data_IF_692099814944
#
_entry.id   IF_692099814944
#
_cell.length_a   1.000
_cell.length_b   1.000
_cell.length_c   1.000
_cell.angle_alpha   90.00
_cell.angle_beta   90.00
_cell.angle_gamma   90.00
#
_symmetry.space_group_name_H-M   'P 1'
#
loop_
_entity.id
_entity.type
_entity.pdbx_description
1 polymer ?
#
# COMPACT_ATOMS: atom_id res chain seq x y z
N UNK A 1 14.43 -18.27 23.57
CA UNK A 1 12.98 -18.05 23.52
C UNK A 1 12.81 -17.78 22.13
N UNK A 2 11.76 -18.28 21.28
CA UNK A 2 11.72 -18.97 19.79
C UNK A 2 11.03 -18.09 19.00
N UNK A 3 11.55 -18.50 17.84
CA UNK A 3 11.52 -18.24 16.58
C UNK A 3 10.31 -18.44 15.99
N UNK A 4 9.53 -17.17 15.58
CA UNK A 4 8.14 -16.81 14.62
C UNK A 4 7.83 -18.01 13.55
N UNK A 5 6.65 -18.57 13.98
CA UNK A 5 5.97 -20.14 13.50
C UNK A 5 5.44 -18.84 12.13
N UNK A 6 4.83 -18.23 12.01
CA UNK A 6 3.89 -17.16 11.39
C UNK A 6 4.27 -17.52 9.92
N UNK A 7 5.24 -17.47 9.90
CA UNK A 7 5.91 -17.46 8.01
C UNK A 7 5.86 -17.90 7.33
N UNK A 8 5.90 -19.16 7.99
CA UNK A 8 5.63 -20.68 7.16
C UNK A 8 4.21 -21.30 6.60
N UNK A 9 2.89 -20.79 7.06
CA UNK A 9 1.88 -20.91 7.29
C UNK A 9 1.53 -20.39 5.74
N UNK A 10 1.74 -19.00 5.56
CA UNK A 10 1.25 -18.08 4.07
C UNK A 10 1.46 -18.72 2.87
N UNK A 11 2.57 -19.43 2.63
CA UNK A 11 3.19 -20.01 1.63
C UNK A 11 2.73 -21.05 1.29
N UNK A 12 2.39 -21.95 2.76
CA UNK A 12 1.70 -23.31 2.43
C UNK A 12 0.08 -23.22 1.71
N UNK A 13 -0.68 -22.11 2.19
CA UNK A 13 -2.27 -21.94 1.61
C UNK A 13 -2.33 -21.41 0.24
N UNK A 14 -1.05 -20.67 0.20
CA UNK A 14 -1.35 -19.85 -1.30
C UNK A 14 -1.11 -21.74 -2.36
N UNK A 15 0.13 -22.47 -2.49
CA UNK A 15 0.49 -23.23 -3.16
C UNK A 15 -0.96 -24.11 -2.86
N UNK A 16 -1.60 -24.68 -1.93
CA UNK A 16 -2.93 -25.65 -1.91
C UNK A 16 -3.70 -25.11 -2.48
N UNK A 17 -4.22 -23.49 -2.15
CA UNK A 17 -5.45 -22.82 -3.18
C UNK A 17 -4.78 -22.99 -4.45
N UNK A 18 -3.57 -22.73 -5.35
CA UNK A 18 -3.22 -23.05 -6.59
C UNK A 18 -3.55 -24.54 -7.21
N UNK A 19 -3.17 -25.52 -6.31
CA UNK A 19 -3.71 -26.80 -6.61
C UNK A 19 -5.14 -27.10 -6.40
N UNK A 20 -5.71 -26.86 -5.78
CA UNK A 20 -7.23 -26.90 -5.52
C UNK A 20 -8.04 -26.19 -7.43
N UNK A 21 -7.35 -24.96 -7.14
CA UNK A 21 -8.14 -24.22 -8.53
C UNK A 21 -7.91 -25.01 -9.57
N UNK A 22 -6.47 -25.97 -9.66
CA UNK A 22 -6.17 -26.27 -11.02
C UNK A 22 -7.14 -27.82 -10.77
N UNK A 23 -7.35 -28.38 -9.92
CA UNK A 23 -8.10 -29.39 -9.56
C UNK A 23 -9.45 -29.20 -9.83
N UNK A 24 -10.19 -27.97 -9.96
CA UNK A 24 -11.36 -27.53 -10.18
C UNK A 24 -11.36 -27.54 -11.73
N UNK A 25 -10.54 -26.89 -12.25
CA UNK A 25 -10.52 -26.70 -13.68
C UNK A 25 -10.33 -28.34 -14.28
N UNK A 26 -9.56 -29.01 -13.89
CA UNK A 26 -9.71 -30.48 -14.30
C UNK A 26 -10.63 -31.75 -14.11
N UNK A 27 -11.01 -30.87 -12.89
CA UNK A 27 -12.70 -32.03 -12.93
C UNK A 27 -13.89 -31.13 -13.92
N UNK A 28 -13.78 -29.62 -14.42
CA UNK A 28 -14.89 -29.20 -14.74
C UNK A 28 -14.27 -29.36 -16.62
N UNK A 29 -13.35 -29.80 -16.91
CA UNK A 29 -12.75 -30.04 -18.04
C UNK A 29 -13.49 -31.64 -17.97
N UNK A 30 -13.17 -32.50 -17.26
CA UNK A 30 -13.60 -34.12 -17.14
C UNK A 30 -15.12 -34.21 -17.21
N UNK A 31 -15.66 -33.11 -16.61
CA UNK A 31 -17.32 -33.39 -16.73
C UNK A 31 -17.99 -33.44 -17.79
N UNK A 32 -17.44 -31.89 -18.17
CA UNK A 32 -17.68 -31.46 -19.59
C UNK A 32 -17.76 -32.63 -20.63
N UNK A 33 -16.69 -33.18 -20.97
CA UNK A 33 -16.20 -34.52 -21.68
C UNK A 33 -17.42 -35.25 -21.19
N UNK A 34 -18.03 -36.07 -20.51
CA UNK A 34 -19.25 -36.71 -19.95
C UNK A 34 -20.36 -36.18 -19.98
N UNK A 35 -21.04 -35.99 -21.42
CA UNK A 35 -22.31 -35.26 -21.64
C UNK A 35 -23.56 -36.56 -20.53
N UNK A 36 -23.64 -36.44 -18.88
CA UNK A 36 -24.51 -36.88 -17.80
C UNK A 36 -25.97 -36.46 -18.25
N UNK A 37 -26.51 -36.30 -19.32
CA UNK A 37 -27.81 -35.86 -19.56
C UNK A 37 -28.96 -36.23 -18.33
N UNK A 38 -29.33 -35.28 -17.26
CA UNK A 38 -29.85 -35.69 -16.58
C UNK A 38 -31.47 -35.61 -16.75
N UNK A 39 -32.07 -37.05 -17.22
CA UNK A 39 -33.44 -36.76 -17.81
C UNK A 39 -34.61 -36.07 -17.08
N UNK A 40 -35.21 -35.03 -17.18
CA UNK A 40 -36.33 -34.81 -17.27
C UNK A 40 -37.57 -35.31 -17.25
N UNK A 41 -37.68 -36.29 -16.58
CA UNK A 41 -39.81 -36.74 -16.42
C UNK A 41 -39.79 -35.89 -14.71
N UNK A 42 -41.11 -35.43 -14.83
CA UNK A 42 -42.43 -35.42 -15.54
C UNK A 42 -43.73 -35.59 -14.45
N UNK A 43 -45.03 -35.07 -15.07
CA UNK A 43 -46.11 -35.16 -14.43
C UNK A 43 -46.59 -33.62 -13.34
N UNK A 44 -47.05 -32.97 -13.37
CA UNK A 44 -48.45 -33.00 -13.88
C UNK A 44 -49.25 -31.50 -13.26
N UNK A 45 -50.18 -31.31 -14.81
CA UNK A 45 -50.92 -30.46 -14.65
C UNK A 45 -52.42 -30.35 -13.61
N UNK A 46 -53.25 -29.32 -13.57
CA UNK A 46 -54.01 -28.21 -14.69
C UNK A 46 -53.85 -27.26 -14.01
N UNK A 47 -54.45 -25.64 -14.79
CA UNK A 47 -55.85 -25.72 -15.72
C UNK A 47 -55.61 -24.90 -16.28
N UNK A 48 -56.26 -24.33 -16.99
CA UNK A 48 -56.96 -23.84 -18.01
C UNK A 48 -56.84 -22.33 -17.91
N UNK A 49 -57.00 -21.62 -18.96
CA UNK A 49 -57.17 -20.94 -20.49
C UNK A 49 -56.60 -19.93 -21.01
N UNK A 50 -56.55 -19.63 -22.19
CA UNK A 50 -58.09 -18.86 -23.22
C UNK A 50 -57.64 -19.01 -24.60
N UNK A 51 -58.50 -19.15 -25.72
CA UNK A 51 -57.94 -19.45 -27.32
C UNK A 51 -57.91 -18.03 -27.84
N UNK A 52 -56.99 -17.72 -28.94
CA UNK A 52 -57.67 -16.90 -30.24
C UNK A 52 -56.85 -17.85 -31.22
N UNK A 53 -56.91 -17.61 -32.41
CA UNK A 53 -57.36 -18.44 -33.74
C UNK A 53 -56.39 -18.11 -34.77
N UNK A 54 -56.47 -19.11 -35.52
CA UNK A 54 -55.82 -19.52 -37.09
C UNK A 54 -54.95 -18.25 -37.75
N UNK A 55 -54.40 -18.48 -38.88
CA UNK A 55 -54.43 -19.69 -39.55
C UNK A 55 -53.25 -20.25 -40.60
N UNK A 56 -53.05 -21.80 -40.80
CA UNK A 56 -52.54 -22.22 -42.02
C UNK A 56 -51.29 -22.02 -42.44
N UNK A 57 -50.26 -23.02 -42.61
CA UNK A 57 -50.84 -23.72 -44.16
C UNK A 57 -49.99 -25.07 -44.35
N UNK A 58 -50.53 -26.48 -44.58
CA UNK A 58 -49.84 -27.46 -45.19
C UNK A 58 -49.34 -28.30 -44.80
N UNK A 59 -49.39 -29.86 -44.09
CA UNK A 59 -48.84 -30.75 -44.34
C UNK A 59 -47.20 -30.98 -44.81
N UNK A 60 -46.50 -31.93 -44.26
CA UNK A 60 -46.02 -33.36 -43.65
C UNK A 60 -45.44 -34.74 -44.97
N UNK A 61 -44.89 -35.41 -44.47
CA UNK A 61 -44.73 -36.07 -43.06
C UNK A 61 -43.06 -36.62 -42.91
N UNK A 62 -42.97 -37.37 -41.56
CA UNK A 62 -41.93 -38.23 -41.28
C UNK A 62 -41.06 -38.63 -41.49
N UNK A 63 -40.29 -39.08 -40.70
CA UNK A 63 -38.79 -39.99 -40.32
C UNK A 63 -37.28 -39.52 -40.98
N UNK A 64 -36.56 -39.44 -39.86
CA UNK A 64 -35.28 -39.05 -40.26
C UNK A 64 -34.52 -39.03 -38.92
N UNK A 65 -34.17 -39.75 -38.34
CA UNK A 65 -33.43 -39.96 -37.05
C UNK A 65 -31.87 -39.90 -37.60
N UNK A 66 -31.17 -38.66 -37.26
CA UNK A 66 -29.48 -38.84 -37.49
C UNK A 66 -28.63 -38.14 -35.94
N UNK A 67 -27.99 -39.44 -35.85
CA UNK A 67 -27.15 -39.29 -34.32
C UNK A 67 -26.55 -37.92 -34.54
N UNK A 68 -26.26 -37.23 -33.71
CA UNK A 68 -25.44 -35.70 -33.30
C UNK A 68 -24.22 -36.68 -32.78
N UNK A 69 -22.92 -36.76 -33.92
CA UNK A 69 -21.67 -37.68 -33.23
C UNK A 69 -21.16 -36.20 -31.90
N UNK A 70 -21.15 -37.14 -31.06
CA UNK A 70 -20.79 -36.79 -30.00
C UNK A 70 -18.82 -36.17 -30.29
N UNK A 71 -18.59 -35.00 -30.23
CA UNK A 71 -17.46 -34.14 -30.32
C UNK A 71 -16.33 -34.57 -29.87
N UNK A 72 -15.85 -36.15 -29.93
CA UNK A 72 -14.54 -36.62 -29.05
C UNK A 72 -13.51 -35.44 -29.22
N UNK A 73 -13.12 -34.81 -27.74
CA UNK A 73 -12.84 -33.77 -27.93
C UNK A 73 -10.90 -34.46 -28.14
N UNK A 74 -10.70 -33.58 -29.23
CA UNK A 74 -9.62 -34.04 -30.27
C UNK A 74 -8.37 -34.49 -29.29
N UNK A 75 -7.87 -35.58 -29.35
CA UNK A 75 -6.80 -36.34 -28.64
C UNK A 75 -5.67 -35.68 -28.39
N UNK A 76 -4.98 -34.56 -29.36
CA UNK A 76 -3.92 -33.65 -28.92
C UNK A 76 -3.94 -32.85 -28.11
N UNK A 77 -5.35 -32.39 -27.38
CA UNK A 77 -5.32 -31.94 -26.01
C UNK A 77 -4.84 -32.75 -25.06
N UNK A 78 -5.11 -33.42 -24.58
CA UNK A 78 -4.21 -34.22 -23.62
C UNK A 78 -3.13 -34.57 -24.07
N UNK A 79 -2.18 -34.42 -24.91
CA UNK A 79 -1.11 -34.11 -25.36
C UNK A 79 -0.65 -32.41 -24.94
N UNK A 80 -1.11 -31.51 -24.66
CA UNK A 80 -0.89 -30.50 -24.47
C UNK A 80 -1.15 -30.12 -22.51
N UNK A 81 -2.04 -31.05 -22.54
CA UNK A 81 -2.12 -31.03 -20.82
C UNK A 81 -1.36 -32.00 -20.18
N UNK A 82 -0.57 -32.95 -20.91
CA UNK A 82 0.81 -33.62 -20.05
C UNK A 82 1.88 -32.96 -20.47
N UNK A 83 2.08 -32.55 -21.45
CA UNK A 83 3.23 -31.50 -21.73
C UNK A 83 3.45 -29.80 -20.60
N UNK A 84 2.04 -29.84 -20.09
CA UNK A 84 2.01 -28.74 -19.37
C UNK A 84 2.40 -29.32 -18.11
N UNK A 85 1.37 -30.00 -17.75
CA UNK A 85 1.87 -31.08 -16.27
C UNK A 85 3.54 -31.41 -16.20
N UNK A 86 4.23 -31.63 -17.32
CA UNK A 86 5.59 -32.31 -17.37
C UNK A 86 6.16 -31.25 -16.74
N UNK A 87 5.91 -29.95 -17.93
CA UNK A 87 6.92 -28.94 -17.55
C UNK A 87 6.52 -27.97 -16.04
N UNK A 88 5.64 -28.24 -15.75
CA UNK A 88 5.43 -27.87 -14.37
C UNK A 88 6.42 -28.62 -13.21
N UNK A 89 6.05 -29.85 -13.11
CA UNK A 89 6.77 -30.89 -12.44
C UNK A 89 8.36 -31.08 -12.63
N UNK A 90 8.79 -30.37 -13.96
CA UNK A 90 9.95 -29.81 -14.09
C UNK A 90 10.84 -28.64 -12.89
N UNK A 91 9.69 -27.53 -13.06
CA UNK A 91 10.06 -26.71 -12.67
C UNK A 91 9.78 -26.74 -11.70
N UNK A 92 8.85 -27.38 -10.22
CA UNK A 92 8.51 -27.81 -9.34
C UNK A 92 10.54 -28.26 -8.68
N UNK A 93 10.54 -29.26 -9.31
CA UNK A 93 11.96 -30.18 -9.29
C UNK A 93 13.11 -29.87 -9.46
N UNK A 94 13.17 -28.91 -10.47
CA UNK A 94 14.75 -27.58 -10.95
C UNK A 94 14.83 -26.82 -9.94
N UNK A 95 13.26 -26.59 -8.37
CA UNK A 95 13.61 -25.67 -7.37
C UNK A 95 15.19 -25.14 -6.71
N UNK A 96 15.63 -24.86 -7.35
CA UNK A 96 17.18 -24.35 -6.47
C UNK A 96 17.43 -24.33 -5.48
N UNK A 97 17.38 -24.54 -4.61
CA UNK A 97 17.74 -24.67 -3.15
C UNK A 97 18.36 -23.32 -2.91
N UNK A 98 17.95 -22.18 -2.63
CA UNK A 98 18.37 -20.59 -2.55
C UNK A 98 19.67 -21.46 -1.64
N UNK A 99 20.90 -21.30 -1.80
CA UNK A 99 21.92 -20.87 -1.15
C UNK A 99 21.98 -19.88 0.13
N UNK A 100 22.21 -20.44 1.51
CA UNK A 100 22.00 -19.21 2.49
C UNK A 100 22.58 -18.13 1.62
N UNK A 101 22.03 -17.00 1.53
CA UNK A 101 22.80 -15.60 1.52
C UNK A 101 22.99 -15.56 2.63
N UNK A 102 24.40 -15.07 2.81
CA UNK A 102 24.60 -14.44 4.26
C UNK A 102 23.60 -13.00 4.48
N UNK A 103 23.07 -13.23 5.50
CA UNK A 103 22.30 -12.32 5.99
C UNK A 103 23.02 -11.02 6.49
N UNK A 104 23.22 -9.76 5.66
CA UNK A 104 24.40 -9.30 6.40
C UNK A 104 23.74 -8.43 7.16
N UNK A 105 24.48 -9.01 8.73
CA UNK A 105 23.98 -8.09 9.67
C UNK A 105 24.08 -6.50 9.57
N UNK A 106 23.65 -6.21 9.56
CA UNK A 106 23.45 -3.98 9.32
C UNK A 106 24.28 -3.89 10.39
N UNK A 107 25.02 -3.05 10.44
CA UNK A 107 26.36 -2.89 11.86
C UNK A 107 25.63 -1.84 11.69
N UNK A 108 26.12 -1.55 13.71
CA UNK A 108 25.58 0.25 14.37
C UNK A 108 25.57 0.96 12.93
N UNK A 109 26.82 1.03 12.59
CA UNK A 109 27.51 2.54 11.92
C UNK A 109 26.41 2.78 10.36
N UNK A 110 25.88 1.35 9.51
CA UNK A 110 24.83 1.09 8.71
C UNK A 110 23.66 2.03 9.38
N UNK A 111 22.90 1.71 10.53
CA UNK A 111 22.34 2.15 11.23
C UNK A 111 22.81 3.95 11.35
N UNK A 112 23.40 3.98 11.86
CA UNK A 112 24.04 4.96 11.62
C UNK A 112 23.63 6.32 10.57
N UNK A 113 24.74 5.72 9.35
CA UNK A 113 24.55 6.02 8.41
C UNK A 113 23.03 6.78 7.57
N UNK A 114 21.74 5.81 7.74
CA UNK A 114 20.04 5.49 6.99
C UNK A 114 19.51 6.83 8.15
N UNK A 115 19.74 6.26 9.75
CA UNK A 115 18.84 7.25 10.17
C UNK A 115 19.80 8.75 10.12
N UNK A 116 21.46 9.42 10.25
CA UNK A 116 21.52 10.63 9.37
C UNK A 116 21.03 10.76 8.37
N UNK A 117 20.94 10.08 7.58
CA UNK A 117 20.47 10.68 5.94
C UNK A 117 18.94 10.94 6.12
N UNK A 118 17.88 9.78 6.65
CA UNK A 118 16.64 10.56 6.47
C UNK A 118 16.61 11.70 7.84
N UNK A 119 17.07 11.81 9.14
CA UNK A 119 17.33 13.16 9.80
C UNK A 119 17.78 14.43 8.87
N UNK A 120 18.53 14.04 8.30
CA UNK A 120 19.40 15.24 7.35
C UNK A 120 18.82 15.47 6.51
N UNK A 121 17.40 14.84 5.57
CA UNK A 121 16.87 15.14 4.59
C UNK A 121 15.50 15.69 5.44
N UNK A 122 15.02 15.97 6.55
CA UNK A 122 13.76 16.19 7.45
C UNK A 122 14.09 17.41 7.69
N UNK A 123 15.80 17.74 8.12
CA UNK A 123 16.03 18.89 8.71
C UNK A 123 16.10 19.95 7.49
N UNK A 124 16.64 19.32 6.80
CA UNK A 124 16.22 20.40 5.10
C UNK A 124 15.09 20.70 4.74
N UNK A 125 14.25 19.82 4.48
CA UNK A 125 12.69 20.00 4.54
C UNK A 125 11.77 20.46 4.85
N UNK A 126 12.28 20.18 6.33
CA UNK A 126 11.14 20.94 7.42
C UNK A 126 11.29 22.29 7.18
N UNK A 127 11.03 23.38 6.50
CA UNK A 127 11.31 24.85 6.19
C UNK A 127 10.23 25.54 6.85
N UNK A 128 10.38 26.78 7.03
CA UNK A 128 8.92 27.81 7.28
C UNK A 128 8.35 27.79 5.55
N UNK A 129 8.50 27.69 5.03
CA UNK A 129 8.00 27.21 3.63
C UNK A 129 7.07 26.30 3.64
N UNK A 130 7.56 25.25 3.75
CA UNK A 130 6.45 24.45 4.05
C UNK A 130 5.88 24.22 5.28
N UNK A 131 5.94 24.83 6.17
CA UNK A 131 4.78 24.98 6.76
C UNK A 131 3.74 26.34 6.30
N UNK A 132 4.31 27.37 5.94
CA UNK A 132 3.52 28.48 4.94
C UNK A 132 2.69 27.79 4.10
N UNK A 133 2.94 27.04 2.97
CA UNK A 133 2.69 26.53 1.96
C UNK A 133 1.16 25.24 3.05
N UNK A 134 1.78 24.81 3.73
CA UNK A 134 0.80 23.47 4.45
C UNK A 134 -0.46 24.57 4.47
N UNK A 135 -0.12 25.21 5.85
CA UNK A 135 -0.87 25.99 6.45
C UNK A 135 -1.84 26.62 5.45
N UNK A 136 -1.64 27.49 3.99
CA UNK A 136 -2.46 28.03 3.27
C UNK A 136 -3.37 27.00 2.69
N UNK A 137 -2.58 25.72 2.33
CA UNK A 137 -3.23 24.86 1.60
C UNK A 137 -4.41 23.76 2.99
N UNK A 138 -4.52 24.04 3.95
CA UNK A 138 -5.28 24.08 4.60
C UNK A 138 -6.96 24.94 4.95
N UNK A 139 -6.73 25.74 4.09
CA UNK A 139 -7.75 27.03 3.62
C UNK A 139 -8.19 26.83 2.16
N UNK A 140 -7.07 26.65 1.55
CA UNK A 140 -7.49 26.63 0.17
C UNK A 140 -7.84 25.37 -0.53
N UNK A 141 -8.76 24.72 0.08
CA UNK A 141 -8.83 23.03 -0.33
C UNK A 141 -10.60 23.38 -0.98
N UNK A 142 -10.65 24.89 -1.21
CA UNK A 142 -12.06 25.20 -1.98
C UNK A 142 -11.53 26.40 -3.08
N UNK A 143 -10.11 27.09 -3.13
CA UNK A 143 -9.71 27.70 -4.68
C UNK A 143 -8.44 27.29 -4.95
N UNK A 144 -8.62 27.89 -7.05
CA UNK A 144 -7.28 27.22 -7.50
C UNK A 144 -6.01 27.60 -6.87
N UNK A 145 -5.76 28.91 -6.47
CA UNK A 145 -4.77 29.56 -6.55
C UNK A 145 -3.60 29.03 -5.97
N UNK A 146 -3.74 28.70 -4.25
CA UNK A 146 -2.86 28.19 -3.61
C UNK A 146 -2.60 26.71 -3.76
N UNK A 147 -2.72 26.02 -5.35
CA UNK A 147 -2.02 24.72 -6.04
C UNK A 147 -1.09 25.13 -6.19
N UNK A 148 -0.90 26.13 -7.15
CA UNK A 148 0.00 26.45 -8.55
C UNK A 148 1.53 26.40 -7.66
N UNK A 149 2.02 26.58 -6.56
CA UNK A 149 3.56 26.61 -5.93
C UNK A 149 3.61 25.22 -5.26
N UNK A 150 2.56 24.20 -5.23
CA UNK A 150 2.45 23.46 -4.11
C UNK A 150 3.86 22.00 -4.27
N UNK A 151 3.70 21.36 -6.07
CA UNK A 151 3.78 20.64 -6.37
C UNK A 151 5.05 19.67 -5.85
N UNK A 152 6.37 20.16 -5.62
CA UNK A 152 7.20 19.57 -4.63
C UNK A 152 7.28 19.69 -3.08
N UNK A 153 6.52 21.27 -2.53
CA UNK A 153 6.35 20.48 -1.07
C UNK A 153 4.87 19.50 -0.75
N UNK A 154 3.57 19.64 -1.71
CA UNK A 154 3.02 18.64 -1.34
C UNK A 154 3.76 16.52 -1.17
N UNK A 155 4.69 16.99 -2.49
CA UNK A 155 5.51 15.52 -2.80
C UNK A 155 6.58 15.09 -1.14
N UNK A 156 7.15 16.30 -1.06
CA UNK A 156 7.90 16.59 0.72
C UNK A 156 6.93 16.03 1.47
N UNK A 157 5.80 17.00 1.65
CA UNK A 157 4.48 16.69 2.48
C UNK A 157 4.22 14.83 2.74
N UNK A 158 3.99 14.42 1.58
CA UNK A 158 3.26 13.24 1.56
C UNK A 158 4.29 11.87 1.51
N UNK A 159 5.67 12.22 1.13
CA UNK A 159 6.89 11.46 1.48
C UNK A 159 6.86 11.50 3.55
N UNK A 160 6.84 12.44 4.35
CA UNK A 160 7.20 12.82 5.22
C UNK A 160 6.98 12.01 6.53
N UNK A 161 5.78 11.20 6.43
CA UNK A 161 5.32 10.90 7.63
C UNK A 161 6.12 8.92 7.49
N UNK A 162 6.51 8.21 5.96
CA UNK A 162 6.97 7.26 5.78
C UNK A 162 8.93 7.71 5.97
N UNK A 163 9.15 8.64 5.57
CA UNK A 163 10.62 9.25 6.14
C UNK A 163 11.03 9.27 7.32
N UNK A 164 9.95 9.72 7.93
CA UNK A 164 9.82 9.69 9.51
C UNK A 164 9.63 8.30 10.80
N UNK A 165 9.45 7.29 9.89
CA UNK A 165 9.17 6.07 10.66
C UNK A 165 10.55 5.51 10.56
N UNK A 166 11.03 5.46 9.00
CA UNK A 166 12.45 4.93 8.28
C UNK A 166 13.41 5.55 9.61
N UNK A 167 14.02 6.95 9.55
CA UNK A 167 14.54 7.16 10.96
C UNK A 167 14.62 7.26 12.05
N UNK A 168 12.94 7.21 12.72
CA UNK A 168 13.09 6.14 13.89
C UNK A 168 13.54 5.17 13.88
N UNK A 169 13.13 4.44 13.17
CA UNK A 169 13.55 2.97 12.75
C UNK A 169 15.14 2.68 13.00
N UNK A 170 15.49 3.60 12.05
CA UNK A 170 17.08 3.56 11.77
C UNK A 170 18.03 3.81 13.60
N UNK A 171 17.15 4.91 13.93
CA UNK A 171 18.48 5.76 15.22
C UNK A 171 17.73 4.84 16.28
N UNK A 172 16.62 4.21 16.45
CA UNK A 172 16.52 3.08 17.68
C UNK A 172 17.44 1.95 17.52
N UNK A 173 16.92 1.65 15.55
CA UNK A 173 18.50 0.35 16.14
C UNK A 173 20.11 0.87 16.16
N UNK A 174 20.46 1.91 15.92
CA UNK A 174 21.54 2.67 15.83
C UNK A 174 21.66 2.68 17.87
N UNK A 175 20.45 3.09 18.31
CA UNK A 175 20.44 3.18 19.87
C UNK A 175 20.68 1.89 20.49
N UNK A 176 20.13 0.67 20.28
CA UNK A 176 19.95 -0.40 20.62
C UNK A 176 21.64 -1.21 20.46
N UNK A 177 22.82 -1.16 19.49
CA UNK A 177 23.07 -1.71 19.03
C UNK A 177 24.69 -0.83 18.46
N UNK A 178 24.45 0.30 20.21
CA UNK A 178 25.64 1.12 19.85
C UNK A 178 26.85 0.79 20.82
N UNK A 179 27.74 0.94 20.79
CA UNK A 179 29.11 0.59 20.73
C UNK A 179 29.38 0.98 22.68
N UNK A 180 28.95 2.28 22.37
CA UNK A 180 28.98 3.28 23.58
C UNK A 180 27.50 3.86 23.78
N UNK A 181 27.54 4.50 25.78
CA UNK A 181 26.37 5.41 26.05
C UNK A 181 26.58 6.68 25.41
N UNK A 182 27.33 7.08 24.27
CA UNK A 182 27.29 8.40 23.86
C UNK A 182 26.75 8.43 22.76
N UNK A 183 27.02 7.41 21.65
CA UNK A 183 26.66 6.79 20.58
C UNK A 183 25.14 6.59 20.80
N UNK A 184 24.43 5.92 21.55
CA UNK A 184 23.30 5.86 21.95
C UNK A 184 23.02 7.22 22.10
N UNK A 185 22.99 7.79 23.34
CA UNK A 185 22.54 9.16 23.56
C UNK A 185 22.12 10.46 22.03
N UNK A 186 23.24 10.17 21.39
CA UNK A 186 23.37 10.65 19.44
C UNK A 186 21.95 10.52 19.18
N UNK A 187 21.83 9.03 19.13
CA UNK A 187 20.69 8.75 18.18
C UNK A 187 19.21 8.88 19.23
N UNK A 188 19.28 9.25 20.63
CA UNK A 188 18.09 9.21 21.11
C UNK A 188 17.41 10.96 20.46
N UNK A 189 19.00 11.64 21.13
CA UNK A 189 19.10 13.41 20.83
C UNK A 189 18.46 13.75 19.39
N UNK A 190 18.90 12.72 18.24
CA UNK A 190 18.74 12.63 16.52
C UNK A 190 16.94 12.67 17.11
N UNK A 191 16.18 11.46 17.29
CA UNK A 191 14.95 10.69 17.60
C UNK A 191 14.09 12.60 17.70
N UNK A 192 14.09 12.83 18.92
CA UNK A 192 14.10 14.18 19.87
C UNK A 192 13.56 14.97 19.13
N UNK A 193 14.63 15.42 18.45
CA UNK A 193 14.63 17.04 18.02
C UNK A 193 14.17 16.85 16.41
N UNK A 194 13.93 16.04 15.65
CA UNK A 194 13.60 15.93 14.84
C UNK A 194 12.24 15.72 14.92
N UNK A 195 11.37 14.94 15.64
CA UNK A 195 10.14 14.97 16.04
C UNK A 195 9.68 16.01 16.46
N UNK A 196 10.50 17.03 17.53
CA UNK A 196 10.06 18.07 17.80
C UNK A 196 9.89 19.07 16.95
N UNK A 197 10.82 19.07 15.57
CA UNK A 197 11.25 20.26 14.35
C UNK A 197 10.00 19.83 13.67
N UNK A 198 9.49 18.72 13.29
CA UNK A 198 7.88 17.89 13.00
C UNK A 198 7.14 18.99 13.89
N UNK A 199 6.52 18.55 14.98
CA UNK A 199 5.56 19.18 15.88
C UNK A 199 5.78 20.74 15.68
N UNK A 200 6.66 21.46 15.32
CA UNK A 200 7.04 23.00 15.34
C UNK A 200 6.24 23.60 13.37
N UNK A 201 6.72 22.30 12.50
CA UNK A 201 6.24 22.48 11.55
C UNK A 201 4.64 22.69 11.25
N UNK A 202 3.80 21.29 12.23
CA UNK A 202 3.02 21.38 11.85
C UNK A 202 1.93 22.72 12.85
N UNK A 203 2.40 23.00 14.19
CA UNK A 203 2.11 24.38 14.86
C UNK A 203 1.68 25.25 14.34
N UNK A 204 3.32 25.51 13.52
CA UNK A 204 3.45 26.92 12.42
C UNK A 204 2.52 26.80 11.07
N UNK A 205 2.10 25.87 10.33
CA UNK A 205 0.91 25.39 9.75
C UNK A 205 -0.29 25.54 10.19
N UNK A 206 -0.75 25.20 11.51
CA UNK A 206 -1.75 25.17 12.09
C UNK A 206 -2.06 26.70 12.45
N UNK A 207 -0.93 27.46 13.08
CA UNK A 207 -1.35 28.87 12.97
C UNK A 207 -1.11 29.59 11.57
N UNK A 208 -1.26 29.15 10.79
CA UNK A 208 -1.17 30.07 9.35
C UNK A 208 -2.50 30.18 9.26
N UNK A 209 -2.91 28.61 9.04
CA UNK A 209 -4.49 28.67 8.53
C UNK A 209 -5.71 29.44 9.53
N UNK A 210 -5.30 29.45 11.00
CA UNK A 210 -5.86 30.23 11.89
C UNK A 210 -5.88 31.26 11.65
N UNK A 211 -4.86 32.02 11.63
CA UNK A 211 -4.88 33.27 10.88
C UNK A 211 -5.46 34.11 9.67
N UNK A 212 -5.46 32.71 8.38
CA UNK A 212 -6.30 33.37 7.45
C UNK A 212 -7.82 32.87 7.62
N UNK A 213 -7.80 31.75 8.32
CA UNK A 213 -9.50 32.15 8.79
C UNK A 213 -9.82 32.96 9.23
N UNK A 214 -9.42 33.15 10.23
CA UNK A 214 -10.07 34.48 11.52
C UNK A 214 -9.59 35.85 10.34
N UNK A 215 -8.55 36.13 9.34
CA UNK A 215 -9.06 37.39 7.71
C UNK A 215 -10.43 37.10 7.76
N UNK A 216 -10.35 35.78 6.65
CA UNK A 216 -11.76 35.22 6.33
C UNK A 216 -12.96 35.28 6.45
N UNK A 217 -13.25 35.02 7.78
CA UNK A 217 -14.14 35.14 8.71
C UNK A 217 -14.88 36.45 9.33
N UNK A 218 -13.86 37.43 8.54
CA UNK A 218 -14.05 38.90 9.62
C UNK A 218 -14.04 39.18 11.35
N UNK A 219 -12.94 38.28 11.67
CA UNK A 219 -12.79 38.60 13.40
C UNK A 219 -12.43 39.97 13.71
N UNK A 220 -12.46 39.97 15.23
CA UNK A 220 -12.56 41.13 15.68
C UNK A 220 -10.88 41.82 15.87
N UNK A 221 -10.32 42.89 15.63
CA UNK A 221 -9.11 43.10 15.47
C UNK A 221 -8.15 42.67 16.41
N UNK A 222 -8.39 42.10 17.64
CA UNK A 222 -8.35 41.73 19.05
C UNK A 222 -7.61 40.10 18.60
N UNK A 223 -8.84 39.53 17.71
CA UNK A 223 -8.27 38.13 17.83
C UNK A 223 -7.99 38.19 16.77
N UNK A 224 -7.74 39.09 15.45
CA UNK A 224 -6.70 39.17 14.33
C UNK A 224 -5.39 39.18 14.79
N UNK A 225 -5.12 40.38 15.38
CA UNK A 225 -3.59 40.65 16.85
C UNK A 225 -3.22 39.22 17.29
N UNK A 226 -4.30 38.34 18.23
CA UNK A 226 -3.80 37.37 18.92
C UNK A 226 -3.69 35.93 18.12
N UNK A 227 -4.23 35.71 16.60
CA UNK A 227 -3.65 34.83 15.63
C UNK A 227 -1.99 35.23 15.01
N UNK A 228 -2.04 36.65 14.95
CA UNK A 228 -0.44 37.19 14.73
C UNK A 228 0.27 36.83 14.75
N UNK A 229 0.10 37.21 16.36
CA UNK A 229 1.33 36.68 17.32
C UNK A 229 1.36 35.29 17.77
N UNK A 230 0.28 34.65 17.73
CA UNK A 230 0.17 33.09 17.37
C UNK A 230 1.20 32.20 16.44
N UNK A 231 1.23 33.04 14.83
CA UNK A 231 2.03 32.77 14.10
C UNK A 231 3.68 33.20 13.90
N UNK A 232 3.66 34.50 14.83
CA UNK A 232 5.07 35.19 15.06
C UNK A 232 5.51 33.89 16.36
N UNK A 233 4.61 33.71 17.02
CA UNK A 233 5.49 32.59 18.47
C UNK A 233 6.01 31.00 17.49
N UNK A 234 5.11 30.62 16.83
CA UNK A 234 5.23 29.40 16.11
C UNK A 234 6.60 29.97 14.92
N UNK A 235 6.38 30.43 14.04
CA UNK A 235 7.97 30.59 13.15
C UNK A 235 9.15 30.82 13.93
N UNK A 236 8.82 31.74 15.37
CA UNK A 236 10.06 31.59 16.46
C UNK A 236 10.33 29.87 16.90
N UNK A 237 9.90 29.03 17.43
CA UNK A 237 9.78 28.13 17.83
C UNK A 237 10.43 27.15 16.58
N UNK A 238 9.74 27.00 15.69
CA UNK A 238 10.31 26.67 14.42
C UNK A 238 11.48 26.67 13.95
N UNK A 239 12.21 28.07 14.20
CA UNK A 239 13.32 28.07 14.23
C UNK A 239 14.93 27.48 14.92
N UNK A 240 14.06 27.75 16.36
CA UNK A 240 14.95 27.22 17.16
C UNK A 240 14.69 25.76 17.57
N UNK A 241 13.62 25.27 17.09
CA UNK A 241 14.15 23.26 16.54
C UNK A 241 14.61 23.22 15.78
N UNK A 242 14.67 23.94 14.74
CA UNK A 242 15.48 23.45 13.22
C UNK A 242 17.20 23.79 13.62
N UNK A 243 17.51 24.70 14.64
CA UNK A 243 18.88 24.85 14.96
C UNK A 243 19.41 23.62 16.12
N UNK A 244 18.55 23.48 16.85
CA UNK A 244 18.34 21.97 17.74
C UNK A 244 18.57 20.57 16.59
N UNK A 245 17.87 20.33 15.86
CA UNK A 245 17.97 19.61 15.11
C UNK A 245 19.33 19.45 14.06
N UNK A 246 20.00 20.57 13.76
CA UNK A 246 21.04 20.46 13.03
C UNK A 246 21.84 20.54 14.09
N UNK A 247 22.03 20.72 15.63
CA UNK A 247 23.17 20.53 16.06
C UNK A 247 23.08 18.90 16.20
N UNK A 248 21.72 18.11 16.26
CA UNK A 248 21.77 16.97 17.14
C UNK A 248 22.34 15.62 15.83
N UNK A 249 22.75 16.38 14.45
CA UNK A 249 22.70 16.03 13.26
C UNK A 249 24.05 16.34 13.18
N UNK A 250 24.73 17.27 13.53
CA UNK A 250 25.94 17.62 14.11
C UNK A 250 26.66 16.43 14.74
N UNK A 251 26.38 16.08 15.76
CA UNK A 251 26.41 14.88 17.17
C UNK A 251 26.57 13.84 16.32
N UNK A 252 25.42 13.97 15.77
CA UNK A 252 25.08 11.90 14.73
C UNK A 252 26.05 11.97 13.64
N UNK A 253 26.58 13.02 12.88
CA UNK A 253 27.73 13.09 12.24
C UNK A 253 29.34 12.34 12.23
N UNK A 254 29.41 12.28 13.54
CA UNK A 254 30.70 12.26 13.98
C UNK A 254 30.82 10.72 14.43
N UNK A 255 29.49 9.64 13.92
CA UNK A 255 29.52 8.15 13.93
C UNK A 255 30.09 7.53 13.29
N UNK A 256 30.18 7.97 11.68
CA UNK A 256 28.99 8.03 10.01
C UNK A 256 30.83 6.71 9.88
#
# INVERSE_FOLDING_TARGET
MDSSPQLRHSRSRFVLVVIAAMLIVVIAVVAGSTGIALAADGDGGPDTTTTTAASDTTTSPDDGASDEPIERAPWWLLILVVVAVVLIVIALASGRRPKPVPVATVSWKDHARMGYAEARWMNDTLTEDLAVWRGNALVDDTTAVGSTAGTGLAESWAQLAGRMDRCRSHLYALEAAAPDPRSAQSARRAVETVTSLRAAVDARADARAGYRNAEDSGASPEQLIEARDREIRTSTNLHRDREAAATALRDLSTLL
#
